data_IF_650335241531
#
_entry.id   IF_650335241531
#
_cell.length_a   1.000
_cell.length_b   1.000
_cell.length_c   1.000
_cell.angle_alpha   90.00
_cell.angle_beta   90.00
_cell.angle_gamma   90.00
#
_symmetry.space_group_name_H-M   'P 1'
#
loop_
_entity.id
_entity.type
_entity.pdbx_description
1 polymer ?
#
# COMPACT_ATOMS: atom_id res chain seq x y z
N UNK A 1 -27.39 -3.89 3.83
CA UNK A 1 -26.34 -4.98 3.68
C UNK A 1 -25.64 -4.55 5.13
N UNK A 2 -25.00 -5.24 5.80
CA UNK A 2 -24.26 -4.91 7.08
C UNK A 2 -22.95 -5.36 6.45
N UNK A 3 -22.10 -4.70 7.00
CA UNK A 3 -20.43 -5.08 6.71
C UNK A 3 -20.00 -6.57 7.53
N UNK A 4 -19.65 -7.78 6.98
CA UNK A 4 -19.26 -8.56 7.66
C UNK A 4 -17.79 -8.33 8.52
N UNK A 5 -17.40 -9.37 9.57
CA UNK A 5 -16.51 -8.91 10.20
C UNK A 5 -15.20 -9.61 9.16
N UNK A 6 -14.11 -9.38 9.35
CA UNK A 6 -12.44 -9.88 8.81
C UNK A 6 -12.55 -11.33 8.99
N UNK A 7 -12.46 -11.96 8.43
CA UNK A 7 -11.87 -13.71 8.34
C UNK A 7 -10.55 -13.75 7.98
N UNK A 8 -10.79 -13.13 6.46
CA UNK A 8 -10.13 -13.83 5.62
C UNK A 8 -8.40 -12.87 5.42
N UNK A 9 -7.31 -13.12 5.28
CA UNK A 9 -6.03 -12.37 5.19
C UNK A 9 -5.39 -12.23 4.05
N UNK A 10 -4.96 -10.91 3.54
CA UNK A 10 -4.63 -10.64 2.68
C UNK A 10 -3.02 -10.36 2.91
N UNK A 11 -2.05 -11.50 2.00
CA UNK A 11 -0.90 -11.24 1.88
C UNK A 11 -0.17 -9.68 0.95
N UNK A 12 0.22 -9.02 1.96
CA UNK A 12 0.80 -7.18 0.87
C UNK A 12 1.86 -7.24 0.09
N UNK A 13 2.84 -8.76 0.87
CA UNK A 13 4.12 -8.54 -0.14
C UNK A 13 5.34 -8.15 0.76
N UNK A 14 4.85 -7.60 1.74
CA UNK A 14 6.15 -6.88 2.56
C UNK A 14 6.47 -7.99 4.31
N UNK A 15 7.08 -8.42 4.17
CA UNK A 15 7.46 -9.90 4.88
C UNK A 15 7.57 -9.03 6.77
N UNK A 16 7.84 -8.01 7.22
CA UNK A 16 7.36 -7.33 8.49
C UNK A 16 6.06 -7.00 9.07
N UNK A 17 5.45 -7.00 8.08
CA UNK A 17 3.89 -6.68 7.96
C UNK A 17 3.05 -8.22 7.62
N UNK A 18 3.52 -8.70 6.90
CA UNK A 18 2.86 -10.49 6.77
C UNK A 18 3.15 -11.15 8.41
N UNK A 19 4.57 -11.24 8.85
CA UNK A 19 4.45 -11.73 9.68
C UNK A 19 4.14 -11.21 11.05
N UNK A 20 3.99 -9.79 11.25
CA UNK A 20 3.88 -9.36 12.97
C UNK A 20 2.74 -7.99 12.70
N UNK A 21 2.22 -7.88 11.67
CA UNK A 21 1.02 -6.90 11.49
C UNK A 21 0.00 -7.61 10.61
N UNK A 22 -0.15 -8.58 10.63
CA UNK A 22 -1.23 -8.76 9.46
C UNK A 22 -2.23 -8.42 8.94
N UNK A 23 -2.98 -8.58 7.82
CA UNK A 23 -4.10 -7.71 7.36
C UNK A 23 -4.92 -8.64 6.80
N UNK A 24 -6.04 -8.02 7.26
CA UNK A 24 -7.29 -8.72 6.78
C UNK A 24 -8.06 -8.50 5.63
N UNK A 25 -8.45 -9.13 4.58
CA UNK A 25 -9.20 -8.89 3.21
C UNK A 25 -10.71 -7.81 3.94
N UNK A 26 -10.43 -6.34 3.29
CA UNK A 26 -11.60 -5.79 3.43
C UNK A 26 -11.46 -4.56 5.00
N UNK A 27 -9.72 -4.84 5.35
CA UNK A 27 -9.11 -4.26 6.46
C UNK A 27 -8.92 -2.46 6.28
N UNK A 28 -9.47 -2.02 7.32
CA UNK A 28 -8.64 -0.49 7.25
C UNK A 28 -7.65 0.16 7.63
N UNK A 29 -6.69 0.22 7.04
CA UNK A 29 -5.14 0.37 7.60
C UNK A 29 -4.48 1.66 7.61
N UNK A 30 -4.00 2.81 8.08
CA UNK A 30 -3.28 3.74 8.60
C UNK A 30 -1.99 3.53 8.43
N UNK A 31 -1.19 4.12 7.32
CA UNK A 31 0.03 4.60 7.12
C UNK A 31 0.51 6.16 7.21
N UNK A 32 1.08 6.55 8.94
CA UNK A 32 1.40 7.46 9.62
C UNK A 32 2.94 7.50 9.67
N UNK A 33 3.41 8.68 8.71
CA UNK A 33 4.80 8.93 8.49
C UNK A 33 5.13 10.34 8.79
N UNK A 34 6.47 10.87 9.11
CA UNK A 34 6.81 12.27 8.27
C UNK A 34 7.42 12.07 6.97
N UNK A 35 7.76 13.30 6.33
CA UNK A 35 8.95 13.43 5.30
C UNK A 35 9.88 12.31 5.24
N UNK A 36 10.44 11.76 4.36
CA UNK A 36 11.53 11.08 4.16
C UNK A 36 11.42 10.13 4.69
N UNK A 37 11.07 9.29 5.18
CA UNK A 37 10.90 8.15 6.51
C UNK A 37 10.34 6.78 5.79
N UNK A 38 10.56 7.22 4.24
CA UNK A 38 9.97 5.96 3.08
C UNK A 38 8.67 5.34 3.29
N UNK A 39 7.89 6.70 3.62
CA UNK A 39 6.18 5.75 3.55
C UNK A 39 5.67 5.86 2.06
N UNK A 40 6.19 6.27 0.90
CA UNK A 40 6.14 6.25 -0.67
C UNK A 40 6.81 4.72 -1.29
N UNK A 41 8.01 4.76 -0.64
CA UNK A 41 8.38 3.36 -1.24
C UNK A 41 7.49 2.21 -0.57
N UNK A 42 7.41 2.43 0.90
CA UNK A 42 6.47 1.28 2.05
C UNK A 42 5.06 1.06 0.44
N UNK A 43 4.59 1.86 0.53
CA UNK A 43 3.44 2.01 -0.21
C UNK A 43 3.52 1.34 -1.69
N UNK A 44 4.76 1.46 -2.56
CA UNK A 44 4.95 0.75 -3.70
C UNK A 44 5.18 -0.31 -3.79
N UNK A 45 6.22 -0.89 -2.37
CA UNK A 45 6.49 -1.86 -2.38
C UNK A 45 5.07 -3.26 -2.35
N UNK A 46 4.26 -2.63 -1.25
CA UNK A 46 2.75 -3.40 -1.35
C UNK A 46 1.95 -2.89 -2.55
N UNK A 47 1.96 -1.77 -3.10
CA UNK A 47 1.25 -1.99 -4.56
C UNK A 47 1.87 -2.89 -5.24
N UNK A 48 2.88 -3.36 -5.64
CA UNK A 48 3.36 -4.07 -6.51
C UNK A 48 3.35 -5.97 -6.13
N UNK A 49 3.30 -5.96 -4.91
CA UNK A 49 3.65 -7.08 -4.01
C UNK A 49 2.26 -8.01 -3.42
N UNK A 50 1.47 -6.90 -3.26
CA UNK A 50 0.07 -7.16 -2.74
C UNK A 50 -0.48 -8.32 -3.32
N UNK A 51 -1.06 -9.16 -2.89
CA UNK A 51 -2.00 -10.56 -3.47
C UNK A 51 -3.22 -9.22 -3.43
N UNK A 52 -3.49 -8.75 -4.72
CA UNK A 52 -5.02 -8.30 -4.84
C UNK A 52 -5.03 -8.32 -7.01
N UNK A 53 -6.61 -8.49 -6.94
CA UNK A 53 -6.53 -8.54 -8.39
C UNK A 53 -6.31 -7.24 -9.42
N UNK A 54 -6.86 -6.21 -8.14
CA UNK A 54 -6.46 -4.69 -8.94
C UNK A 54 -6.01 -3.46 -7.52
N UNK A 55 -5.02 -2.74 -7.71
CA UNK A 55 -4.59 -1.96 -7.02
C UNK A 55 -5.16 -0.63 -7.78
N UNK A 56 -5.55 0.43 -6.52
CA UNK A 56 -6.31 1.66 -6.90
C UNK A 56 -5.87 2.76 -6.11
N UNK A 57 -4.37 3.67 -6.28
CA UNK A 57 -4.01 4.32 -5.67
C UNK A 57 -4.21 5.61 -6.50
N UNK A 58 -4.42 6.62 -5.18
CA UNK A 58 -4.54 7.78 -5.36
C UNK A 58 -4.00 8.56 -4.66
N UNK A 59 -3.28 9.52 -5.37
CA UNK A 59 -2.23 10.69 -4.51
C UNK A 59 -3.05 12.63 -4.63
N UNK A 60 -3.37 12.81 -3.48
CA UNK A 60 -4.46 14.04 -3.46
C UNK A 60 -3.53 14.76 -2.45
N UNK A 61 -3.42 15.55 -2.77
CA UNK A 61 -2.62 16.84 -2.39
C UNK A 61 -0.72 16.61 -2.73
N UNK A 62 -0.34 15.88 -3.22
CA UNK A 62 0.95 15.81 -3.34
C UNK A 62 1.47 16.65 -4.24
N UNK A 63 3.15 17.06 -4.26
CA UNK A 63 3.48 17.97 -5.31
C UNK A 63 3.45 16.79 -6.49
N UNK A 64 3.06 17.70 -7.75
CA UNK A 64 3.80 17.09 -8.67
C UNK A 64 5.30 16.16 -9.44
N UNK A 65 6.19 16.50 -8.64
CA UNK A 65 7.54 16.31 -8.45
C UNK A 65 7.43 14.67 -7.94
N UNK A 66 6.69 14.42 -6.69
CA UNK A 66 6.65 13.85 -5.76
C UNK A 66 5.40 12.16 -6.32
N UNK A 67 4.67 12.69 -7.36
CA UNK A 67 3.78 12.61 -8.00
C UNK A 67 4.74 11.22 -8.80
N UNK A 68 5.50 12.59 -9.39
CA UNK A 68 6.12 11.58 -10.77
C UNK A 68 7.54 10.17 -9.94
N UNK A 69 8.09 11.03 -9.16
CA UNK A 69 8.70 9.96 -8.48
C UNK A 69 8.28 9.01 -7.78
N UNK A 70 6.84 8.83 -7.66
CA UNK A 70 6.36 7.62 -7.33
C UNK A 70 5.96 6.77 -8.19
N UNK A 71 5.79 7.13 -9.31
CA UNK A 71 5.32 6.82 -10.78
C UNK A 71 6.27 6.05 -11.18
N UNK A 72 7.64 6.79 -11.51
CA UNK A 72 9.08 6.47 -12.19
C UNK A 72 9.78 5.53 -11.04
N UNK A 73 9.85 5.76 -9.97
CA UNK A 73 10.72 4.97 -9.37
C UNK A 73 10.08 3.86 -8.13
N UNK A 74 8.71 4.60 -7.46
CA UNK A 74 8.20 3.71 -6.62
C UNK A 74 7.51 3.03 -7.01
N UNK A 75 6.74 2.68 -7.81
CA UNK A 75 5.77 1.48 -8.33
C UNK A 75 6.67 1.05 -9.98
N UNK A 76 7.03 2.21 -10.42
CA UNK A 76 8.22 1.64 -11.38
C UNK A 76 7.03 0.40 -13.07
N UNK A 77 7.67 0.26 -14.10
CA UNK A 77 6.71 0.04 -14.97
C UNK A 77 6.10 -1.22 -15.22
N UNK A 78 6.24 -1.65 -13.88
CA UNK A 78 5.21 -3.27 -13.57
C UNK A 78 4.23 -2.65 -13.23
N UNK A 79 3.92 -1.65 -12.44
CA UNK A 79 3.06 -1.88 -11.34
C UNK A 79 1.90 -0.05 -12.21
#
# INVERSE_FOLDING_TARGET
MKRPPISDQVEVGVKIIDSMLSVGNGQRIGIFAGSGVGKSTLMGMIARNATADLNVIALIGERGREVREFIERDLGPEG
#
